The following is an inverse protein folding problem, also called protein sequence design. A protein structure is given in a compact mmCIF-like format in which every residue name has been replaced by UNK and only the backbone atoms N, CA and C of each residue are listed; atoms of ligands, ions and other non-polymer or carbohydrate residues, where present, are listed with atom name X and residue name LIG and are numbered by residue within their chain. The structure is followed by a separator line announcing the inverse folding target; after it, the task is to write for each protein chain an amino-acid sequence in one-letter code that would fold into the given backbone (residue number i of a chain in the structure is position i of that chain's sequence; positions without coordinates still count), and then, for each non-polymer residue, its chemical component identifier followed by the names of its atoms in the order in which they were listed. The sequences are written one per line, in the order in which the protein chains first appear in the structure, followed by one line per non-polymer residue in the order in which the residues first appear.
data_IF_969248741622
#
_entry.id   IF_969248741622
#
_cell.length_a   1.000
_cell.length_b   1.000
_cell.length_c   1.000
_cell.angle_alpha   90.00
_cell.angle_beta   90.00
_cell.angle_gamma   90.00
#
_symmetry.space_group_name_H-M   'P 1'
#
loop_
_entity.id
_entity.type
_entity.pdbx_description
1 polymer ?
#
# COMPACT_ATOMS: atom_id res chain seq x y z
N UNK A 1 -18.12 -5.28 2.36
CA UNK A 1 -17.41 -5.35 0.99
C UNK A 1 -16.36 -6.08 1.08
N UNK A 2 -15.44 -5.97 0.07
CA UNK A 2 -13.92 -6.41 -0.17
C UNK A 2 -13.28 -5.15 -0.64
N UNK A 3 -12.02 -4.67 -0.54
CA UNK A 3 -11.76 -3.72 -1.42
C UNK A 3 -10.12 -4.52 -1.44
N UNK A 4 -9.56 -4.37 -2.73
CA UNK A 4 -8.16 -4.45 -3.12
C UNK A 4 -7.62 -3.00 -3.52
N UNK A 5 -6.29 -3.38 -2.63
CA UNK A 5 -5.38 -2.02 -2.98
C UNK A 5 -4.00 -2.42 -3.16
N UNK A 6 -3.42 -2.03 -4.29
CA UNK A 6 -2.85 -2.42 -5.56
C UNK A 6 -3.11 -4.01 -5.25
N UNK A 7 -2.61 -4.17 -7.25
CA UNK A 7 -2.68 -5.70 -7.60
C UNK A 7 -1.09 -6.35 -7.83
N UNK A 8 0.13 -5.43 -7.25
CA UNK A 8 1.71 -5.99 -7.07
C UNK A 8 1.93 -6.32 -8.43
N UNK A 9 3.00 -6.70 -8.32
CA UNK A 9 3.45 -7.66 -9.32
C UNK A 9 5.14 -7.65 -9.77
N UNK A 10 6.08 -8.80 -9.21
CA UNK A 10 7.39 -9.42 -9.68
C UNK A 10 6.67 -10.37 -11.28
N UNK A 11 7.07 -10.46 -12.19
CA UNK A 11 7.25 -11.58 -13.19
C UNK A 11 8.24 -11.93 -14.17
N UNK A 12 8.43 -13.02 -13.56
CA UNK A 12 9.85 -13.58 -14.34
C UNK A 12 9.45 -15.18 -14.59
N UNK A 13 11.13 -15.91 -14.91
CA UNK A 13 10.80 -17.37 -14.77
C UNK A 13 10.64 -18.05 -14.03
N UNK A 14 10.84 -17.26 -12.67
CA UNK A 14 10.61 -17.59 -11.22
C UNK A 14 9.62 -17.85 -10.28
N UNK A 15 8.45 -16.46 -11.19
CA UNK A 15 7.51 -15.90 -10.59
C UNK A 15 6.41 -15.05 -11.41
N UNK A 16 4.81 -15.76 -11.09
CA UNK A 16 3.86 -15.34 -11.96
C UNK A 16 2.84 -14.41 -10.61
N UNK A 17 3.07 -12.93 -11.08
CA UNK A 17 1.87 -12.61 -10.21
C UNK A 17 0.78 -12.50 -10.68
N UNK A 18 0.06 -12.56 -11.65
CA UNK A 18 -1.29 -12.86 -12.07
C UNK A 18 -1.43 -14.06 -11.35
N UNK A 19 -0.49 -15.06 -11.70
CA UNK A 19 -0.94 -16.72 -11.30
C UNK A 19 -1.33 -16.21 -9.74
N UNK A 20 -0.30 -15.93 -9.07
CA UNK A 20 -0.38 -16.17 -7.71
C UNK A 20 -0.95 -14.81 -7.32
N UNK A 21 -1.67 -13.86 -7.52
CA UNK A 21 -2.89 -12.97 -7.19
C UNK A 21 -3.94 -13.36 -7.45
N UNK A 22 -4.52 -14.44 -8.66
CA UNK A 22 -5.62 -15.01 -8.75
C UNK A 22 -5.59 -16.34 -7.76
N UNK A 23 -4.54 -16.64 -7.56
CA UNK A 23 -5.08 -18.30 -6.49
C UNK A 23 -5.62 -17.39 -5.49
N UNK A 24 -4.67 -16.46 -4.88
CA UNK A 24 -4.87 -15.41 -3.40
C UNK A 24 -6.44 -15.35 -3.52
N UNK A 25 -6.88 -14.32 -4.37
CA UNK A 25 -8.23 -14.35 -4.48
C UNK A 25 -9.30 -15.52 -4.77
N UNK A 26 -9.00 -16.19 -5.47
CA UNK A 26 -9.58 -17.10 -5.38
C UNK A 26 -10.25 -18.10 -4.32
N UNK A 27 -9.08 -17.92 -3.68
CA UNK A 27 -8.97 -18.94 -2.04
C UNK A 27 -9.59 -17.79 -1.17
N UNK A 28 -9.63 -16.63 -1.27
CA UNK A 28 -10.29 -15.38 -0.52
C UNK A 28 -11.78 -15.89 -0.92
N UNK A 29 -11.85 -15.85 -1.96
CA UNK A 29 -13.60 -15.49 -2.37
C UNK A 29 -14.42 -16.74 -2.00
N UNK A 30 -13.44 -17.99 -1.60
CA UNK A 30 -14.37 -19.42 -1.87
C UNK A 30 -14.59 -19.26 -0.32
N UNK A 31 -13.78 -18.24 0.81
CA UNK A 31 -14.10 -18.45 2.17
C UNK A 31 -15.08 -17.04 2.38
N UNK A 32 -15.42 -16.28 1.19
CA UNK A 32 -16.59 -15.43 1.26
C UNK A 32 -17.48 -15.82 0.04
N UNK A 33 -18.42 -16.89 -0.15
CA UNK A 33 -19.15 -16.54 -0.99
C UNK A 33 -20.25 -15.69 -1.23
N UNK A 34 -20.53 -15.33 0.09
CA UNK A 34 -21.59 -13.66 0.24
C UNK A 34 -20.79 -12.59 -0.56
N UNK A 35 -20.16 -12.78 -0.75
CA UNK A 35 -19.47 -11.53 -1.75
C UNK A 35 -19.65 -11.80 -3.43
N UNK A 36 -19.81 -13.14 -3.75
CA UNK A 36 -20.03 -13.10 -4.76
C UNK A 36 -18.97 -12.96 -5.95
N UNK A 37 -17.71 -13.17 -6.06
CA UNK A 37 -16.65 -12.33 -6.14
C UNK A 37 -16.68 -11.36 -6.95
N UNK A 38 -16.85 -10.62 -5.97
CA UNK A 38 -17.05 -8.73 -6.30
C UNK A 38 -16.17 -8.39 -4.95
N UNK A 39 -15.13 -7.48 -6.00
CA UNK A 39 -14.39 -6.31 -5.40
C UNK A 39 -15.55 -4.72 -5.29
N UNK A 40 -16.15 -4.32 -4.07
CA UNK A 40 -17.08 -3.10 -4.36
C UNK A 40 -15.65 -2.07 -4.43
N UNK A 41 -14.35 -2.02 -4.31
CA UNK A 41 -13.78 -1.11 -4.48
C UNK A 41 -11.78 -1.72 -4.98
N UNK A 42 -11.24 -1.49 -6.17
CA UNK A 42 -9.96 -1.37 -6.70
C UNK A 42 -9.26 -0.05 -6.51
N UNK A 43 -8.61 0.04 -5.76
CA UNK A 43 -7.78 1.23 -5.60
C UNK A 43 -6.05 0.93 -6.07
N UNK A 44 -5.45 1.46 -7.10
CA UNK A 44 -4.53 1.35 -7.56
C UNK A 44 -3.96 3.48 -7.25
N UNK A 45 -2.68 2.55 -6.63
CA UNK A 45 -1.94 3.68 -5.77
C UNK A 45 -1.25 4.75 -6.60
N UNK A 46 -0.36 4.44 -7.45
CA UNK A 46 0.08 4.68 -8.86
C UNK A 46 0.87 3.97 -9.74
N UNK A 47 1.51 4.55 -11.04
CA UNK A 47 1.74 4.05 -11.57
C UNK A 47 2.97 3.32 -11.95
N UNK A 48 3.53 2.62 -11.02
CA UNK A 48 4.60 1.61 -10.76
C UNK A 48 4.23 0.19 -11.12
N UNK A 49 4.72 -0.55 -11.89
CA UNK A 49 4.52 -1.80 -12.33
C UNK A 49 4.35 -2.91 -10.87
N UNK A 50 5.23 -2.92 -10.11
CA UNK A 50 5.01 -3.66 -8.70
C UNK A 50 3.83 -3.26 -7.81
N UNK A 51 3.07 -2.22 -8.39
CA UNK A 51 1.68 -1.86 -7.91
C UNK A 51 0.57 -2.52 -8.77
N UNK A 52 1.00 -2.52 -9.88
CA UNK A 52 -0.32 -2.59 -11.04
C UNK A 52 -0.28 -3.31 -11.92
N UNK A 53 0.75 -4.23 -11.62
CA UNK A 53 1.19 -5.60 -12.75
C UNK A 53 -0.25 -5.99 -13.38
N UNK A 54 -0.88 -6.82 -12.16
CA UNK A 54 -1.90 -7.43 -12.43
C UNK A 54 -3.36 -7.29 -12.52
N UNK A 55 -3.28 -5.51 -12.73
CA UNK A 55 -4.69 -5.08 -12.53
C UNK A 55 -5.66 -5.58 -13.69
N UNK A 56 -5.26 -5.57 -15.06
CA UNK A 56 -6.08 -6.34 -15.83
C UNK A 56 -6.52 -7.79 -15.88
N UNK A 57 -5.81 -8.71 -14.79
CA UNK A 57 -6.07 -9.90 -14.27
C UNK A 57 -7.22 -9.69 -13.73
N UNK A 58 -7.31 -9.09 -12.93
CA UNK A 58 -8.22 -8.49 -11.83
C UNK A 58 -9.61 -8.20 -12.29
N UNK A 59 -9.77 -7.23 -13.25
CA UNK A 59 -10.36 -6.71 -14.19
C UNK A 59 -11.24 -7.75 -14.97
N UNK A 60 -10.78 -8.51 -15.75
CA UNK A 60 -11.47 -9.52 -16.49
C UNK A 60 -11.57 -10.81 -15.50
N UNK A 61 -11.35 -11.09 -14.52
CA UNK A 61 -11.58 -12.23 -13.78
C UNK A 61 -12.76 -12.02 -12.74
N UNK A 62 -12.85 -11.22 -12.28
CA UNK A 62 -13.47 -10.83 -10.88
C UNK A 62 -14.27 -9.39 -11.02
N UNK A 63 -15.27 -8.89 -10.78
CA UNK A 63 -16.59 -8.40 -10.56
C UNK A 63 -15.84 -7.21 -9.80
N UNK A 64 -15.73 -5.92 -10.41
CA UNK A 64 -15.35 -4.39 -10.01
C UNK A 64 -16.35 -3.64 -10.13
N UNK A 65 -16.69 -3.27 -8.78
CA UNK A 65 -17.68 -1.85 -9.03
C UNK A 65 -17.26 -0.69 -9.24
N UNK A 66 -16.09 0.23 -8.52
CA UNK A 66 -15.39 0.55 -8.58
C UNK A 66 -14.04 0.93 -8.43
N UNK A 67 -13.34 1.49 -8.91
CA UNK A 67 -11.99 2.15 -9.11
C UNK A 67 -11.11 3.34 -8.83
N UNK A 68 -10.22 3.32 -8.11
CA UNK A 68 -9.86 4.76 -7.88
C UNK A 68 -8.26 4.77 -8.42
N UNK A 69 -8.21 5.40 -8.66
CA UNK A 69 -5.41 5.72 -9.20
C UNK A 69 -5.44 6.98 -9.26
N UNK A 70 -4.65 7.36 -9.24
CA UNK A 70 -3.83 8.63 -9.15
C UNK A 70 -4.25 9.36 -10.58
N UNK A 71 -4.62 8.74 -11.99
CA UNK A 71 -4.94 9.49 -13.11
C UNK A 71 -3.48 9.81 -13.93
N UNK A 72 -2.61 9.35 -13.23
CA UNK A 72 -0.87 9.77 -13.99
C UNK A 72 -0.42 9.28 -14.87
N UNK A 73 -1.13 9.55 -16.71
CA UNK A 73 -0.47 8.69 -17.42
C UNK A 73 0.89 9.01 -18.18
N UNK A 74 1.65 10.41 -17.32
CA UNK A 74 2.94 10.50 -17.48
C UNK A 74 3.67 9.88 -16.78
N UNK A 75 5.53 9.61 -16.61
CA UNK A 75 6.31 9.61 -15.82
C UNK A 75 7.61 10.00 -16.32
N UNK A 76 8.30 10.40 -15.56
CA UNK A 76 10.10 10.43 -15.59
C UNK A 76 10.48 8.87 -15.53
N UNK A 77 10.35 7.54 -15.10
CA UNK A 77 10.55 5.93 -15.59
C UNK A 77 10.29 5.95 -16.26
N UNK A 78 10.89 6.05 -17.70
CA UNK A 78 10.63 5.41 -18.64
C UNK A 78 11.09 3.86 -19.06
N UNK A 79 11.72 3.49 -18.03
CA UNK A 79 11.77 1.77 -18.29
C UNK A 79 10.68 1.16 -17.68
N UNK A 80 9.76 1.87 -16.93
CA UNK A 80 8.63 1.04 -15.60
C UNK A 80 7.81 1.50 -16.70
N UNK A 81 6.97 0.26 -17.29
CA UNK A 81 5.72 0.28 -17.79
C UNK A 81 4.77 0.12 -16.82
N UNK A 82 4.43 0.86 -15.73
CA UNK A 82 3.16 0.45 -15.20
C UNK A 82 2.48 1.83 -15.99
N UNK A 83 2.85 2.92 -16.31
CA UNK A 83 2.19 3.72 -16.75
C UNK A 83 1.50 3.49 -18.22
N UNK A 84 1.83 2.54 -18.79
CA UNK A 84 1.36 1.52 -19.92
C UNK A 84 -0.18 0.49 -19.29
N UNK A 85 0.06 0.37 -18.62
CA UNK A 85 -0.66 -0.40 -17.54
C UNK A 85 -1.65 0.23 -17.44
N UNK A 86 -1.54 1.44 -16.76
CA UNK A 86 -2.00 2.22 -16.48
C UNK A 86 -3.34 2.89 -17.36
N UNK A 87 -2.29 3.10 -18.75
CA UNK A 87 -3.56 3.48 -19.97
C UNK A 87 -4.10 2.31 -20.05
N UNK A 88 -3.92 0.72 -19.89
CA UNK A 88 -4.46 -0.20 -20.46
C UNK A 88 -5.94 -0.10 -20.00
N UNK A 89 -6.06 0.46 -18.11
CA UNK A 89 -7.03 0.24 -17.37
C UNK A 89 -7.80 1.19 -17.46
N UNK A 90 -7.27 2.47 -17.98
CA UNK A 90 -8.26 4.14 -18.54
C UNK A 90 -8.95 3.34 -19.58
N UNK A 91 -8.55 2.34 -20.36
CA UNK A 91 -8.96 2.27 -21.53
C UNK A 91 -10.25 1.27 -21.60
N UNK A 92 -9.73 0.42 -20.73
CA UNK A 92 -10.88 -0.76 -20.11
C UNK A 92 -11.92 -0.22 -19.23
N UNK A 93 -11.77 0.81 -18.14
CA UNK A 93 -13.14 1.32 -17.67
C UNK A 93 -13.88 2.27 -18.81
N UNK A 94 -13.28 3.02 -19.50
CA UNK A 94 -14.03 3.57 -20.50
C UNK A 94 -15.15 2.62 -21.51
N UNK A 95 -14.73 1.19 -21.88
CA UNK A 95 -15.43 0.41 -22.42
C UNK A 95 -16.67 0.19 -21.41
N UNK A 96 -16.24 0.21 -20.19
CA UNK A 96 -17.00 0.32 -18.78
C UNK A 96 -17.67 0.80 -18.25
N UNK A 97 -18.90 1.43 -18.46
CA UNK A 97 -19.41 2.61 -17.35
C UNK A 97 -20.25 1.51 -16.62
N UNK A 98 -20.29 1.03 -16.41
CA UNK A 98 -20.91 0.33 -15.38
C UNK A 98 -20.43 0.49 -13.99
N UNK A 99 -18.80 0.36 -14.26
CA UNK A 99 -17.81 0.42 -12.89
C UNK A 99 -17.09 1.84 -12.83
N UNK A 100 -17.89 2.23 -11.58
CA UNK A 100 -17.46 4.08 -11.23
C UNK A 100 -15.91 4.07 -11.23
N UNK A 101 -15.29 5.03 -11.24
CA UNK A 101 -13.78 5.94 -11.25
C UNK A 101 -13.76 6.73 -11.26
N UNK A 102 -12.95 7.11 -10.23
CA UNK A 102 -12.43 8.33 -10.12
C UNK A 102 -10.54 8.31 -9.94
N UNK A 103 -10.17 9.05 -10.88
CA UNK A 103 -8.86 9.52 -10.47
C UNK A 103 -8.56 10.79 -9.88
N UNK A 104 -7.63 10.67 -8.14
CA UNK A 104 -7.98 11.30 -7.42
C UNK A 104 -7.07 12.45 -7.50
N UNK A 105 -7.33 13.16 -7.27
CA UNK A 105 -6.09 14.80 -7.18
C UNK A 105 -6.01 15.28 -6.01
N UNK A 106 -5.29 16.40 -5.57
CA UNK A 106 -4.96 17.00 -4.36
C UNK A 106 -5.98 18.10 -4.03
N UNK A 107 -6.73 18.82 -5.74
CA UNK A 107 -7.76 19.63 -5.63
C UNK A 107 -9.21 18.77 -5.08
N UNK A 108 -9.42 17.72 -5.18
CA UNK A 108 -10.42 17.33 -4.86
C UNK A 108 -10.76 16.84 -3.36
N UNK A 109 -9.46 16.98 -2.90
CA UNK A 109 -9.44 16.54 -1.31
C UNK A 109 -9.66 18.44 -0.71
N UNK A 110 -10.85 18.77 -0.09
CA UNK A 110 -11.05 19.88 0.48
C UNK A 110 -10.65 19.76 1.53
N UNK A 111 -9.77 20.99 2.37
CA UNK A 111 -9.45 21.19 4.00
C UNK A 111 -8.55 19.87 4.66
N UNK A 112 -8.86 19.30 5.42
CA UNK A 112 -7.93 18.44 6.56
C UNK A 112 -8.81 17.43 6.68
N UNK A 113 -9.81 17.35 6.17
CA UNK A 113 -10.71 16.01 6.74
C UNK A 113 -10.43 14.90 5.69
N UNK A 114 -9.63 15.31 4.44
CA UNK A 114 -9.73 13.94 3.34
C UNK A 114 -10.97 13.88 2.67
N UNK A 115 -10.70 13.07 1.82
CA UNK A 115 -11.66 12.69 0.39
C UNK A 115 -12.72 11.09 0.77
N UNK A 116 -13.94 11.41 1.10
CA UNK A 116 -14.75 10.19 1.12
C UNK A 116 -16.31 10.30 0.28
N UNK A 117 -17.15 9.84 -0.27
CA UNK A 117 -18.30 9.30 -0.58
C UNK A 117 -18.30 7.88 -1.17
N UNK A 118 -19.42 7.66 -2.17
CA UNK A 118 -19.77 6.67 -2.55
C UNK A 118 -18.92 5.24 -3.47
N UNK A 119 -18.13 6.19 -4.19
CA UNK A 119 -16.59 5.77 -4.57
C UNK A 119 -15.34 5.46 -4.02
N UNK A 120 -15.04 6.29 -3.37
CA UNK A 120 -14.05 6.25 -2.25
C UNK A 120 -14.41 4.76 -0.84
N UNK A 121 -15.51 5.04 -0.62
CA UNK A 121 -16.15 4.40 0.64
C UNK A 121 -17.33 3.18 0.74
N UNK A 122 -17.44 2.38 -0.37
CA UNK A 122 -18.25 1.89 -0.91
C UNK A 122 -19.13 0.95 -0.18
N UNK A 123 -17.97 0.88 0.94
CA UNK A 123 -18.39 -0.03 1.97
C UNK A 123 -19.47 0.30 3.24
N UNK A 124 -21.04 -0.16 3.09
CA UNK A 124 -22.01 0.25 3.48
C UNK A 124 -22.25 -0.66 4.32
N UNK A 125 -23.35 -0.51 5.14
CA UNK A 125 -24.02 -1.61 6.58
C UNK A 125 -24.50 -2.89 5.84
N UNK A 126 -23.60 -4.14 7.19
CA UNK A 126 -23.89 -5.52 6.91
C UNK A 126 -24.80 -5.87 8.32
N UNK A 127 -25.43 -6.66 8.38
CA UNK A 127 -26.11 -7.19 9.28
C UNK A 127 -25.33 -7.98 10.56
N UNK A 128 -23.61 -8.05 10.21
CA UNK A 128 -23.12 -8.77 11.06
C UNK A 128 -22.36 -7.47 12.16
N UNK A 129 -22.42 -6.43 11.67
CA UNK A 129 -22.05 -5.09 12.21
C UNK A 129 -22.55 -3.92 12.37
N UNK A 130 -22.94 -3.20 13.49
CA UNK A 130 -23.37 -1.71 13.48
C UNK A 130 -22.46 -0.99 13.16
N UNK A 131 -21.39 -1.07 12.96
CA UNK A 131 -20.35 -0.10 12.77
C UNK A 131 -19.58 -0.53 10.97
N UNK A 132 -19.53 0.65 9.80
CA UNK A 132 -18.90 0.13 9.06
C UNK A 132 -17.79 0.77 8.79
N UNK A 133 -16.76 -0.20 8.30
CA UNK A 133 -15.18 0.48 8.05
C UNK A 133 -15.46 1.87 7.57
N UNK A 134 -14.83 2.81 7.25
CA UNK A 134 -14.94 3.79 6.46
C UNK A 134 -13.47 4.38 5.66
N UNK A 135 -13.65 4.86 4.37
CA UNK A 135 -12.76 4.74 3.92
C UNK A 135 -12.37 6.59 3.51
N UNK A 136 -10.86 7.22 3.47
CA UNK A 136 -11.04 8.25 3.47
C UNK A 136 -9.68 8.21 3.01
N UNK A 137 -9.56 8.53 1.71
CA UNK A 137 -8.24 9.35 0.67
C UNK A 137 -7.96 10.62 1.11
N UNK A 138 -6.45 10.31 1.57
CA UNK A 138 -5.74 11.64 2.01
C UNK A 138 -4.57 12.24 0.94
N UNK A 139 -4.48 11.53 -0.06
CA UNK A 139 -3.94 12.23 -1.18
C UNK A 139 -3.82 11.53 -2.61
N UNK A 140 -3.29 12.01 -3.84
CA UNK A 140 -3.57 11.70 -5.01
C UNK A 140 -3.17 12.55 -6.09
N UNK A 141 -2.61 12.17 -7.15
CA UNK A 141 -2.32 12.69 -8.40
C UNK A 141 -1.33 13.96 -8.77
N UNK A 142 -1.32 14.56 -7.45
CA UNK A 142 -0.71 16.05 -7.63
C UNK A 142 -0.90 16.63 -8.94
N UNK A 143 -1.86 17.16 -9.46
CA UNK A 143 -1.90 17.33 -11.32
C UNK A 143 -2.04 18.77 -11.76
N UNK A 144 -2.13 19.43 -10.23
CA UNK A 144 -2.18 21.12 -10.11
C UNK A 144 -1.02 21.89 -10.73
N UNK A 145 0.34 21.38 -10.67
CA UNK A 145 1.68 22.22 -9.97
C UNK A 145 2.85 21.02 -10.41
N UNK A 146 2.70 19.98 -11.59
CA UNK A 146 3.55 19.40 -12.16
C UNK A 146 4.97 20.06 -11.76
N UNK A 147 5.38 20.83 -12.37
CA UNK A 147 6.40 21.57 -12.05
C UNK A 147 6.80 21.62 -10.69
N UNK A 148 5.96 22.03 -9.41
CA UNK A 148 6.29 22.23 -8.35
C UNK A 148 6.34 20.94 -7.43
N UNK A 149 5.82 19.50 -8.05
CA UNK A 149 5.78 18.33 -7.16
C UNK A 149 6.76 17.09 -8.07
N UNK A 150 7.52 17.10 -9.14
CA UNK A 150 8.17 16.40 -10.15
C UNK A 150 7.17 15.32 -10.68
N UNK A 151 7.73 14.58 -11.61
CA UNK A 151 7.28 13.27 -12.31
C UNK A 151 7.48 11.98 -11.90
N UNK A 152 7.83 11.97 -10.65
CA UNK A 152 7.77 10.82 -9.69
C UNK A 152 6.97 10.11 -9.30
N UNK A 153 5.79 9.17 -10.09
CA UNK A 153 5.06 8.23 -9.64
C UNK A 153 4.87 8.52 -8.23
N UNK A 154 5.98 7.88 -7.66
CA UNK A 154 5.44 7.65 -5.66
C UNK A 154 5.17 8.55 -5.35
N UNK A 155 5.54 9.51 -5.87
CA UNK A 155 4.59 11.24 -4.93
C UNK A 155 3.72 11.65 -5.18
N UNK A 156 2.73 10.89 -6.22
CA UNK A 156 1.63 10.69 -6.18
C UNK A 156 0.76 10.07 -6.43
N UNK A 157 1.16 8.74 -4.70
CA UNK A 157 0.46 7.66 -4.79
C UNK A 157 -0.50 8.43 -4.04
N UNK A 158 -1.84 7.76 -4.27
CA UNK A 158 -2.99 7.40 -3.33
C UNK A 158 -2.99 7.14 -2.14
N UNK A 159 -2.54 8.17 -0.97
CA UNK A 159 -2.45 7.51 0.39
C UNK A 159 -4.03 7.58 0.76
N UNK A 160 -4.23 6.21 1.52
CA UNK A 160 -5.21 6.07 1.85
C UNK A 160 -5.74 5.67 3.80
N UNK A 161 -6.55 5.85 4.43
CA UNK A 161 -6.94 5.87 5.96
C UNK A 161 -7.66 5.14 5.93
N UNK A 162 -8.40 3.65 6.96
CA UNK A 162 -9.28 3.05 6.94
C UNK A 162 -9.46 2.83 8.66
N UNK A 163 -10.69 3.75 8.58
CA UNK A 163 -11.71 3.78 10.18
C UNK A 163 -12.50 2.79 10.35
N UNK A 164 -12.35 1.86 11.64
CA UNK A 164 -13.44 0.76 12.04
C UNK A 164 -13.66 0.39 13.13
N UNK A 165 -14.56 1.18 13.44
CA UNK A 165 -14.85 1.65 15.30
C UNK A 165 -13.82 2.28 15.95
N UNK A 166 -12.70 1.43 16.95
CA UNK A 166 -11.49 2.08 17.35
C UNK A 166 -10.42 0.87 16.92
N UNK A 167 -10.51 0.51 15.34
CA UNK A 167 -9.07 0.09 14.86
C UNK A 167 -8.97 1.05 13.29
N UNK A 168 -7.66 1.39 13.38
CA UNK A 168 -7.21 2.18 11.87
C UNK A 168 -6.25 1.78 11.47
N UNK A 169 -5.99 2.43 10.08
CA UNK A 169 -5.06 1.65 9.06
C UNK A 169 -4.95 2.87 8.29
N UNK A 170 -3.52 2.94 8.05
CA UNK A 170 -2.98 3.86 6.84
C UNK A 170 -1.93 3.21 5.78
N UNK A 171 -2.60 3.39 4.61
CA UNK A 171 -1.60 2.97 3.09
C UNK A 171 -1.25 4.15 2.86
N UNK A 172 -0.24 4.41 2.37
CA UNK A 172 1.01 5.20 1.87
C UNK A 172 1.54 5.40 0.29
N UNK A 173 1.03 4.30 -0.23
CA UNK A 173 1.63 3.62 -1.16
C UNK A 173 3.31 3.94 -1.08
N UNK A 174 3.81 4.17 -2.29
CA UNK A 174 5.35 4.81 -2.26
C UNK A 174 5.66 6.26 -1.81
N UNK A 175 4.37 6.68 -1.27
CA UNK A 175 5.21 8.63 -0.89
C UNK A 175 6.30 8.52 -0.19
N UNK A 176 7.32 9.08 -1.08
CA UNK A 176 8.91 9.22 -0.48
C UNK A 176 8.76 11.11 0.14
N UNK A 177 9.62 11.08 0.59
CA UNK A 177 9.99 12.51 1.42
C UNK A 177 9.19 14.18 0.47
N UNK A 178 9.33 13.87 -0.51
CA UNK A 178 8.54 15.30 -1.13
C UNK A 178 6.94 14.92 -0.78
N UNK A 179 6.31 13.93 -1.34
CA UNK A 179 5.48 14.11 -1.07
C UNK A 179 4.26 13.45 0.66
N UNK A 180 5.43 13.11 1.56
CA UNK A 180 5.05 12.97 2.79
C UNK A 180 5.36 14.08 3.37
N UNK A 181 6.28 15.14 2.95
CA UNK A 181 6.49 16.10 3.68
C UNK A 181 5.14 17.21 3.09
N UNK A 182 4.63 17.17 1.96
CA UNK A 182 3.67 17.83 1.62
C UNK A 182 2.31 17.23 2.38
N UNK A 183 1.71 15.73 2.22
CA UNK A 183 0.78 15.75 2.55
C UNK A 183 0.79 15.73 3.88
N UNK A 184 1.67 16.16 5.30
CA UNK A 184 1.94 16.44 6.20
C UNK A 184 1.59 17.90 6.40
N UNK A 185 2.38 18.54 5.77
CA UNK A 185 1.58 20.50 5.37
C UNK A 185 0.35 20.02 5.15
N UNK A 186 -0.24 19.55 4.43
CA UNK A 186 -1.90 19.80 4.29
C UNK A 186 -2.36 19.51 5.21
N UNK A 187 -2.37 18.97 6.06
CA UNK A 187 -3.28 18.39 7.45
C UNK A 187 -2.47 18.98 8.63
N UNK A 188 -1.68 19.71 8.47
CA UNK A 188 -0.91 20.84 9.54
C UNK A 188 -1.59 20.99 10.63
N UNK A 189 -3.10 21.69 10.32
CA UNK A 189 -4.44 21.53 11.26
C UNK A 189 -5.50 20.93 11.97
N UNK A 190 -4.22 19.43 11.21
CA UNK A 190 -4.98 18.11 11.68
C UNK A 190 -4.09 16.85 11.56
N UNK A 191 -3.11 16.96 12.39
CA UNK A 191 -2.08 15.61 12.41
C UNK A 191 -2.56 14.56 12.79
N UNK A 192 -3.63 14.42 13.84
CA UNK A 192 -4.15 13.43 14.20
C UNK A 192 -4.81 12.70 12.96
N UNK A 193 -5.09 12.71 12.27
CA UNK A 193 -5.44 11.84 10.74
C UNK A 193 -4.59 11.01 10.64
N UNK A 194 -3.09 11.46 10.77
CA UNK A 194 -1.75 10.47 11.13
C UNK A 194 -1.92 9.13 11.78
N UNK A 195 -2.93 9.32 12.88
CA UNK A 195 -2.29 8.22 14.25
C UNK A 195 -3.02 7.59 13.96
N UNK A 196 -2.72 6.03 13.39
CA UNK A 196 -3.12 4.88 13.23
C UNK A 196 -2.58 3.92 13.71
N UNK A 197 -3.79 2.59 14.34
CA UNK A 197 -3.00 1.37 14.77
C UNK A 197 -2.30 0.41 13.83
N UNK A 198 -2.65 0.26 12.77
CA UNK A 198 -1.96 -0.18 11.41
C UNK A 198 -1.64 0.61 10.35
N UNK A 199 0.22 0.45 10.44
CA UNK A 199 0.60 0.62 9.13
C UNK A 199 1.16 0.07 7.87
N UNK A 200 0.43 0.39 6.97
CA UNK A 200 1.12 -0.73 6.17
C UNK A 200 2.33 0.39 5.43
N UNK A 201 3.12 -0.17 5.63
CA UNK A 201 4.81 1.06 5.30
C UNK A 201 4.83 1.01 4.11
N UNK A 202 4.68 2.49 3.61
CA UNK A 202 5.40 2.67 1.98
C UNK A 202 6.69 2.36 1.18
N UNK A 203 6.35 2.18 -0.13
CA UNK A 203 7.70 1.92 -0.63
C UNK A 203 8.52 0.61 -0.12
N UNK A 204 7.64 -0.33 0.33
CA UNK A 204 8.27 -1.87 0.44
C UNK A 204 9.69 -1.62 1.94
N UNK A 205 9.35 -0.60 2.43
CA UNK A 205 9.73 -0.28 3.88
C UNK A 205 11.35 0.29 3.34
N UNK A 206 11.52 1.44 2.13
CA UNK A 206 12.54 2.12 2.08
C UNK A 206 12.77 3.27 2.70
N UNK A 207 14.02 3.60 2.50
CA UNK A 207 14.53 4.60 3.52
C UNK A 207 14.16 5.98 3.27
N UNK A 208 13.85 6.83 2.03
CA UNK A 208 12.79 7.94 1.93
C UNK A 208 11.22 7.42 1.84
N UNK A 209 10.43 6.48 2.19
CA UNK A 209 9.30 6.51 2.78
C UNK A 209 8.77 6.30 4.10
N UNK A 210 9.93 5.84 4.72
CA UNK A 210 10.02 5.69 6.46
C UNK A 210 10.27 6.62 7.27
N UNK A 211 9.85 7.65 7.16
CA UNK A 211 10.95 9.16 7.71
C UNK A 211 10.54 9.41 9.34
N UNK A 212 11.23 9.77 10.20
CA UNK A 212 11.26 9.54 11.60
C UNK A 212 9.86 10.86 11.84
N UNK A 213 9.46 12.17 11.02
CA UNK A 213 8.51 12.51 10.82
C UNK A 213 7.56 12.49 10.99
N UNK A 214 6.84 11.43 9.94
CA UNK A 214 5.85 10.92 10.00
C UNK A 214 5.45 9.76 11.07
N UNK A 215 6.98 9.00 11.57
CA UNK A 215 6.40 8.25 12.75
C UNK A 215 6.46 8.80 14.23
N UNK A 216 6.80 10.61 13.81
CA UNK A 216 6.23 11.27 15.43
C UNK A 216 4.85 11.13 15.24
N UNK A 217 4.06 11.47 13.99
CA UNK A 217 2.61 11.63 13.93
C UNK A 217 1.55 10.65 13.78
N UNK A 218 1.86 9.46 13.92
CA UNK A 218 1.78 8.00 13.94
C UNK A 218 1.89 7.50 14.95
N UNK A 219 1.00 6.69 15.37
CA UNK A 219 1.15 5.78 16.63
C UNK A 219 0.83 4.18 16.71
N UNK A 220 1.48 3.78 15.48
CA UNK A 220 0.92 2.21 15.25
C UNK A 220 0.68 1.35 16.35
N UNK A 221 0.38 0.01 16.43
CA UNK A 221 0.49 -0.79 17.43
C UNK A 221 1.47 -2.05 16.52
N UNK A 222 0.76 -2.03 15.19
CA UNK A 222 1.81 -3.14 14.42
C UNK A 222 1.89 -2.25 13.04
N UNK A 223 2.97 -2.60 12.37
CA UNK A 223 3.12 -2.31 10.94
C UNK A 223 3.76 -3.33 9.66
N UNK A 224 3.08 -3.10 8.58
CA UNK A 224 3.03 -4.60 7.13
C UNK A 224 3.99 -4.15 6.68
N UNK A 225 5.07 -4.30 5.84
CA UNK A 225 5.97 -3.95 4.88
C UNK A 225 5.45 -5.24 3.24
N UNK A 226 5.12 -4.42 2.55
CA UNK A 226 4.81 -5.79 1.22
C UNK A 226 6.41 -5.48 0.45
N UNK A 227 6.77 -6.65 0.71
CA UNK A 227 7.77 -6.95 -0.29
C UNK A 227 8.73 -8.07 -0.28
N UNK A 228 9.10 -8.42 -1.52
CA UNK A 228 9.96 -10.07 -1.57
C UNK A 228 10.81 -11.11 -0.73
N UNK A 229 10.62 -12.06 -0.89
CA UNK A 229 11.35 -12.70 0.11
C UNK A 229 12.89 -12.56 -0.46
N UNK A 230 14.13 -12.66 0.35
CA UNK A 230 15.65 -12.57 -0.13
C UNK A 230 15.87 -13.02 -1.03
N UNK A 231 15.33 -14.78 -1.10
CA UNK A 231 15.44 -15.50 -1.94
C UNK A 231 15.77 -15.68 -3.35
N UNK A 232 14.63 -14.05 -3.45
CA UNK A 232 14.43 -13.84 -5.31
C UNK A 232 15.48 -13.00 -5.76
N UNK A 233 16.43 -13.43 -6.35
CA UNK A 233 17.70 -12.70 -7.12
C UNK A 233 17.30 -12.60 -8.67
N UNK A 234 16.27 -11.56 -8.69
CA UNK A 234 16.10 -10.94 -9.80
C UNK A 234 15.72 -9.35 -10.13
N UNK A 235 16.79 -9.12 -10.93
CA UNK A 235 16.37 -7.52 -11.13
C UNK A 235 14.84 -6.95 -10.70
N UNK A 236 14.89 -5.53 -10.38
CA UNK A 236 13.69 -4.94 -10.65
C UNK A 236 12.68 -5.93 -9.07
N UNK A 237 13.30 -6.24 -7.55
CA UNK A 237 12.89 -6.83 -7.24
C UNK A 237 13.28 -6.18 -5.88
N UNK A 238 12.08 -5.93 -5.09
CA UNK A 238 12.69 -5.56 -3.33
C UNK A 238 13.93 -5.74 -3.11
N UNK A 239 14.30 -6.87 -3.01
CA UNK A 239 15.74 -6.98 -2.49
C UNK A 239 17.06 -6.50 -3.38
N UNK A 240 16.56 -6.35 -4.99
CA UNK A 240 17.47 -5.23 -5.30
C UNK A 240 17.71 -3.95 -4.62
N UNK A 241 16.30 -3.34 -4.55
CA UNK A 241 16.57 -2.30 -4.09
C UNK A 241 17.00 -2.32 -2.58
N UNK A 242 17.07 -3.10 -2.12
CA UNK A 242 18.00 -3.30 -0.39
C UNK A 242 16.54 -3.01 0.31
N UNK A 243 15.56 -3.56 0.32
CA UNK A 243 14.42 -3.60 1.30
C UNK A 243 13.55 -4.84 1.35
N UNK A 244 13.02 -4.97 2.99
CA UNK A 244 13.01 -3.84 3.83
C UNK A 244 14.59 -2.83 3.77
N UNK A 245 14.66 -1.81 4.04
CA UNK A 245 15.71 -0.98 4.28
C UNK A 245 16.04 -0.74 6.07
N UNK A 246 17.67 -0.43 6.01
CA UNK A 246 17.44 -1.00 7.96
C UNK A 246 16.99 1.05 8.54
N UNK A 247 17.02 1.51 7.71
CA UNK A 247 16.66 3.00 7.97
C UNK A 247 15.48 2.99 8.68
N UNK A 248 14.79 2.18 7.50
CA UNK A 248 13.39 1.96 7.57
C UNK A 248 12.51 1.52 9.04
N UNK A 249 13.69 0.36 9.27
CA UNK A 249 13.54 -0.53 10.48
C UNK A 249 13.73 0.66 11.29
N UNK A 250 14.93 0.94 11.64
CA UNK A 250 15.21 1.56 13.00
C UNK A 250 14.08 2.50 13.21
N UNK A 251 13.41 3.49 12.23
CA UNK A 251 12.32 4.35 12.51
C UNK A 251 11.14 3.87 12.92
N UNK A 252 10.82 2.75 12.72
CA UNK A 252 9.99 1.67 12.88
C UNK A 252 9.81 0.70 14.29
N UNK A 253 11.08 0.58 14.58
CA UNK A 253 11.62 -0.02 15.65
C UNK A 253 11.86 0.87 17.26
N UNK A 254 11.66 2.41 16.50
CA UNK A 254 12.36 3.23 17.78
C UNK A 254 11.39 3.15 19.22
N UNK A 255 12.07 3.58 20.06
CA UNK A 255 11.81 3.18 21.42
C UNK A 255 10.37 4.09 21.74
N UNK A 256 10.45 5.19 21.42
CA UNK A 256 9.37 6.51 21.66
C UNK A 256 8.65 6.59 20.92
N UNK A 257 8.91 6.29 19.54
CA UNK A 257 8.08 6.90 18.16
C UNK A 257 7.86 5.94 17.06
N UNK A 258 8.38 4.49 17.75
CA UNK A 258 8.24 3.33 16.39
C UNK A 258 6.80 2.93 16.85
N UNK A 259 6.78 1.41 16.46
CA UNK A 259 5.79 0.72 16.50
C UNK A 259 5.79 0.09 17.86
N UNK A 260 4.27 0.38 18.50
CA UNK A 260 3.91 0.30 20.21
C UNK A 260 4.65 -1.04 20.50
N UNK A 261 3.80 -2.41 19.54
CA UNK A 261 3.26 -3.71 20.06
C UNK A 261 4.83 -4.58 19.70
N UNK A 262 5.08 -5.37 20.24
CA UNK A 262 5.84 -6.88 20.37
C UNK A 262 5.25 -7.98 19.62
N UNK A 263 5.94 -8.47 18.78
CA UNK A 263 6.09 -9.80 18.26
C UNK A 263 5.86 -10.69 19.47
N UNK A 264 5.22 -11.61 20.06
CA UNK A 264 4.94 -12.99 20.71
C UNK A 264 6.43 -13.60 20.95
N UNK A 265 7.02 -14.05 19.37
CA UNK A 265 8.38 -14.37 19.30
C UNK A 265 9.02 -13.37 18.11
N UNK A 266 10.19 -13.28 18.74
CA UNK A 266 11.15 -12.25 17.92
C UNK A 266 11.60 -13.33 16.84
N UNK A 267 12.17 -12.68 15.79
CA UNK A 267 12.06 -13.43 14.30
C UNK A 267 13.50 -13.09 14.05
N UNK A 268 14.37 -14.04 13.30
CA UNK A 268 15.77 -13.22 12.85
C UNK A 268 15.30 -12.78 11.34
N UNK A 269 15.63 -11.96 10.88
CA UNK A 269 15.03 -11.58 9.51
C UNK A 269 16.47 -10.93 8.47
N UNK A 270 16.14 -11.35 7.32
CA UNK A 270 16.95 -10.56 6.67
C UNK A 270 16.76 -9.01 6.01
N UNK A 271 17.54 -8.29 6.19
CA UNK A 271 17.39 -6.73 6.34
C UNK A 271 18.37 -6.34 5.32
N UNK A 272 17.92 -5.06 4.75
CA UNK A 272 18.51 -4.40 3.35
C UNK A 272 19.50 -3.12 4.07
N UNK A 273 20.93 -3.27 3.97
CA UNK A 273 21.66 -1.97 4.43
C UNK A 273 21.88 -1.51 3.16
N UNK A 274 22.10 -1.68 1.77
CA UNK A 274 22.45 -1.16 0.73
C UNK A 274 21.46 -2.23 -0.37
N UNK A 275 21.01 -1.07 -1.49
CA UNK A 275 20.55 -2.18 -2.67
C UNK A 275 21.62 -1.48 -3.91
N UNK A 276 21.39 -2.45 -4.59
CA UNK A 276 22.07 -2.37 -5.92
C UNK A 276 21.78 -1.59 -7.19
N UNK A 277 21.74 -0.02 -7.32
CA UNK A 277 21.18 0.94 -8.36
C UNK A 277 22.18 1.41 -9.75
N UNK A 278 22.32 0.91 -10.43
CA UNK A 278 23.06 1.28 -11.67
C UNK A 278 24.41 0.25 -11.57
N UNK A 279 25.58 1.35 -11.64
CA UNK A 279 27.30 0.98 -11.69
C UNK A 279 27.67 0.21 -10.08
N UNK A 280 26.69 -0.28 -9.13
CA UNK A 280 26.84 -0.26 -7.71
C UNK A 280 27.30 -1.86 -7.66
N UNK A 281 28.18 -2.60 -7.04
CA UNK A 281 28.71 -3.47 -6.30
C UNK A 281 27.20 -4.11 -6.02
N UNK A 282 26.86 -5.40 -6.43
CA UNK A 282 25.97 -6.54 -5.36
C UNK A 282 25.16 -5.70 -3.43
N UNK A 283 24.36 -6.10 -3.73
CA UNK A 283 23.37 -5.75 -2.55
C UNK A 283 24.19 -6.21 -1.36
N UNK A 284 23.80 -5.71 -0.33
CA UNK A 284 24.27 -5.60 1.40
C UNK A 284 23.61 -6.01 2.13
N UNK A 285 22.89 -7.31 2.61
CA UNK A 285 22.07 -7.53 3.78
C UNK A 285 22.95 -8.11 4.77
N UNK A 286 21.88 -8.11 5.75
CA UNK A 286 22.16 -8.60 7.12
C UNK A 286 20.86 -9.46 7.76
N UNK A 287 21.08 -10.49 8.94
CA UNK A 287 20.53 -10.80 9.32
C UNK A 287 20.70 -9.56 11.09
N UNK A 288 18.94 -10.03 11.00
CA UNK A 288 18.28 -8.68 12.65
C UNK A 288 17.09 -9.28 13.37
N UNK A 289 17.51 -9.32 14.40
CA UNK A 289 16.17 -9.48 15.41
C UNK A 289 15.16 -8.25 15.49
N UNK A 290 14.20 -9.06 15.00
CA UNK A 290 12.98 -8.49 15.19
C UNK A 290 11.88 -8.39 16.00
N UNK A 291 11.70 -7.94 17.19
CA UNK A 291 10.99 -8.28 18.50
C UNK A 291 9.64 -7.10 18.18
N UNK A 292 9.68 -5.67 17.92
CA UNK A 292 8.63 -5.18 17.52
C UNK A 292 7.80 -6.35 16.43
N UNK A 293 6.50 -5.62 16.54
CA UNK A 293 4.96 -5.80 15.58
C UNK A 293 5.64 -5.61 14.66
N UNK A 294 6.46 -5.83 13.90
CA UNK A 294 6.93 -5.07 12.30
C UNK A 294 6.70 -6.41 11.44
N UNK A 295 5.98 -6.90 10.74
CA UNK A 295 5.89 -7.97 10.15
C UNK A 295 6.10 -7.33 8.01
N UNK A 296 6.65 -8.75 7.42
CA UNK A 296 6.85 -8.52 5.74
C UNK A 296 6.20 -9.91 4.95
N UNK A 297 5.97 -9.40 4.17
CA UNK A 297 5.35 -10.61 3.37
C UNK A 297 6.44 -11.72 2.82
N UNK A 298 7.80 -11.19 2.39
CA UNK A 298 8.88 -11.19 2.11
C UNK A 298 9.83 -12.24 3.21
N UNK A 299 9.08 -12.28 4.48
CA UNK A 299 9.83 -13.08 5.95
C UNK A 299 8.90 -13.82 5.97
N UNK A 300 7.55 -14.04 5.84
CA UNK A 300 6.56 -14.58 6.91
C UNK A 300 5.53 -15.40 5.59
N UNK A 301 5.53 -14.73 4.56
CA UNK A 301 4.33 -15.27 3.55
C UNK A 301 3.17 -13.97 3.74
N UNK A 302 2.01 -14.57 3.58
CA UNK A 302 0.83 -13.80 3.83
C UNK A 302 1.06 -13.14 5.04
N UNK A 303 0.65 -12.15 5.51
CA UNK A 303 0.53 -11.22 6.61
C UNK A 303 -1.00 -11.46 6.84
N UNK A 304 -1.75 -11.41 7.69
CA UNK A 304 -3.44 -11.44 7.56
C UNK A 304 -3.44 -10.48 8.97
N UNK A 305 -3.88 -9.22 9.20
CA UNK A 305 -4.48 -8.66 10.25
C UNK A 305 -5.77 -8.77 10.97
N UNK A 306 -6.14 -9.19 11.71
CA UNK A 306 -7.52 -9.26 11.89
C UNK A 306 -7.74 -7.87 12.81
N UNK A 307 -8.60 -6.95 12.49
CA UNK A 307 -9.11 -5.99 13.21
C UNK A 307 -10.71 -5.70 13.64
N UNK A 308 -10.59 -5.62 14.99
CA UNK A 308 -12.65 -5.09 15.37
C UNK A 308 -12.49 -3.79 15.37
N UNK A 309 -13.94 -3.66 15.74
CA UNK A 309 -14.65 -2.50 16.24
C UNK A 309 -14.32 -1.89 17.31
N UNK A 310 -13.90 -2.87 18.25
CA UNK A 310 -13.36 -2.67 19.73
C UNK A 310 -11.93 -2.13 19.73
N UNK A 311 -11.11 -2.14 18.77
CA UNK A 311 -9.78 -2.49 18.73
C UNK A 311 -8.94 -2.88 18.78
N UNK A 312 -9.11 -4.19 18.86
CA UNK A 312 -8.36 -5.72 19.01
C UNK A 312 -7.90 -5.78 17.48
N UNK A 313 -6.32 -6.15 17.84
CA UNK A 313 -5.96 -6.89 16.93
C UNK A 313 -5.55 -8.40 16.68
N UNK A 314 -5.16 -8.52 15.83
CA UNK A 314 -4.63 -9.94 16.00
C UNK A 314 -3.71 -9.76 14.75
N UNK A 315 -2.67 -10.95 14.52
CA UNK A 315 -2.12 -10.83 13.19
C UNK A 315 -1.50 -12.41 13.06
N UNK A 316 -2.12 -13.58 11.56
CA UNK A 316 -1.62 -14.71 11.68
C UNK A 316 -0.74 -14.94 10.56
N UNK A 317 0.47 -15.20 10.47
CA UNK A 317 0.86 -15.60 9.24
C UNK A 317 1.26 -16.63 8.52
N UNK A 318 0.87 -16.60 7.07
CA UNK A 318 0.96 -17.97 6.29
C UNK A 318 1.97 -18.20 5.21
N UNK A 319 3.01 -19.14 5.35
CA UNK A 319 4.23 -19.52 4.09
C UNK A 319 4.38 -20.29 3.53
#
# INVERSE_FOLDING_TARGET
GAVLIDTGGEQNESFDSDAALRDYLDAFFDRRPDLDRTLDLLLITHPHIDHMRSVMTVLENYRVRGVIDDGMTESNHAEDPGKEQQSRMHEWLAAHPEVAHLDVRVSDIDGDQGLTGEIVDPIGSCDASAIDPKITVLWGAVTDELESYGLNPNNHSVAARIDFGQSSAMFTGDLELVGLSRLASKYASNPEIFDVDIYQVGHHGSKNATIGYMMEMMSPTLAVISMGPYERVHPWTARKFGHPNIVALEHLADAKVGVKGWRERPIEAWVGLKGAWKDERQEVFERRTISRAIYATGWEGSVVVTASAAGQLAVDTER
#
